data_IF_834163107750
#
_entry.id   IF_834163107750
#
_cell.length_a   1.000
_cell.length_b   1.000
_cell.length_c   1.000
_cell.angle_alpha   90.00
_cell.angle_beta   90.00
_cell.angle_gamma   90.00
#
_symmetry.space_group_name_H-M   'P 1'
#
loop_
_entity.id
_entity.type
_entity.pdbx_description
1 polymer ?
#
# COMPACT_ATOMS: atom_id res chain seq x y z
N UNK A 1 -12.86 -17.47 -7.25
CA UNK A 1 -12.08 -16.42 -6.51
C UNK A 1 -10.45 -17.10 -6.24
N UNK A 2 -9.63 -16.46 -6.93
CA UNK A 2 -8.04 -17.42 -6.48
C UNK A 2 -7.79 -15.84 -6.14
N UNK A 3 -6.60 -16.65 -5.03
CA UNK A 3 -6.14 -15.12 -4.32
C UNK A 3 -4.49 -15.34 -5.38
N UNK A 4 -3.69 -14.31 -4.85
CA UNK A 4 -2.22 -14.69 -5.33
C UNK A 4 -2.04 -15.61 -4.16
N UNK A 5 -1.05 -15.97 -4.67
CA UNK A 5 -0.72 -17.89 -4.06
C UNK A 5 0.20 -17.24 -2.33
N UNK A 6 -0.19 -17.70 -1.48
CA UNK A 6 0.18 -17.53 0.37
C UNK A 6 1.83 -17.17 -0.11
N UNK A 7 2.41 -17.91 -0.67
CA UNK A 7 3.77 -18.51 -0.52
C UNK A 7 4.83 -16.81 -1.44
N UNK A 8 3.93 -16.20 -2.15
CA UNK A 8 4.36 -14.82 -2.85
C UNK A 8 4.20 -13.24 -1.31
N UNK A 9 3.86 -13.89 -0.58
CA UNK A 9 3.69 -12.29 0.30
C UNK A 9 4.75 -13.08 1.29
N UNK A 10 5.67 -12.32 1.12
CA UNK A 10 6.90 -12.39 1.87
C UNK A 10 7.62 -11.26 2.87
N UNK A 11 6.64 -10.12 2.21
CA UNK A 11 7.33 -9.05 3.45
C UNK A 11 5.99 -9.11 4.00
N UNK A 12 6.56 -8.06 5.30
CA UNK A 12 5.18 -7.77 6.33
C UNK A 12 5.05 -6.31 5.97
N UNK A 13 3.95 -5.63 6.49
CA UNK A 13 3.57 -4.15 6.48
C UNK A 13 2.68 -3.51 7.49
N UNK A 14 3.35 -2.88 8.13
CA UNK A 14 2.31 -2.27 9.64
C UNK A 14 1.40 -1.22 8.45
N UNK A 15 0.21 -1.08 9.06
CA UNK A 15 -0.94 -0.41 8.31
C UNK A 15 -1.59 0.20 9.34
N UNK A 16 -1.24 1.71 9.45
CA UNK A 16 -2.36 2.65 10.28
C UNK A 16 -3.37 3.08 9.81
N UNK A 17 -4.67 2.72 9.35
CA UNK A 17 -5.66 3.17 8.69
C UNK A 17 -5.54 4.81 8.72
N UNK A 18 -5.93 5.39 7.97
CA UNK A 18 -6.99 7.18 8.09
C UNK A 18 -8.38 6.49 8.80
N UNK A 19 -8.86 7.05 9.83
CA UNK A 19 -9.62 6.86 10.19
C UNK A 19 -10.74 8.72 10.01
N UNK A 20 -10.02 9.44 9.93
CA UNK A 20 -10.58 11.22 9.28
C UNK A 20 -9.54 12.06 9.56
N UNK A 21 -10.47 13.19 9.32
CA UNK A 21 -8.99 14.35 10.10
C UNK A 21 -9.75 15.18 11.20
N UNK A 22 -8.83 15.06 11.98
CA UNK A 22 -8.98 15.93 13.17
C UNK A 22 -8.54 17.55 13.47
N UNK A 23 -8.66 18.22 14.25
CA UNK A 23 -8.29 19.30 14.41
C UNK A 23 -6.92 19.89 14.23
N UNK A 24 -5.88 19.00 14.11
CA UNK A 24 -4.18 18.63 14.11
C UNK A 24 -3.79 17.96 13.41
N UNK A 25 -4.71 17.49 12.06
CA UNK A 25 -4.46 16.74 11.01
C UNK A 25 -5.02 15.10 10.78
N UNK A 26 -4.49 14.13 10.52
CA UNK A 26 -5.16 13.20 10.39
C UNK A 26 -4.95 12.45 11.66
N UNK A 27 -6.23 11.45 11.53
CA UNK A 27 -6.47 10.54 12.99
C UNK A 27 -5.90 9.35 12.30
N UNK A 28 -5.32 8.51 12.95
CA UNK A 28 -4.96 6.83 12.50
C UNK A 28 -5.81 5.94 13.38
N UNK A 29 -6.34 4.92 12.90
CA UNK A 29 -7.04 3.91 13.69
C UNK A 29 -5.26 2.96 14.40
N UNK A 30 -5.68 2.07 15.10
CA UNK A 30 -4.76 1.24 15.59
C UNK A 30 -3.63 0.32 14.20
N UNK A 31 -2.48 0.11 14.77
CA UNK A 31 -1.53 -0.20 13.53
C UNK A 31 -2.22 -2.20 13.54
N UNK A 32 -2.43 -2.48 12.49
CA UNK A 32 -2.23 -3.74 12.09
C UNK A 32 -1.40 -4.23 11.06
N UNK A 33 -1.05 -5.51 11.30
CA UNK A 33 0.55 -5.76 10.51
C UNK A 33 -0.42 -6.87 9.55
N UNK A 34 0.07 -6.80 8.49
CA UNK A 34 -0.49 -7.32 7.16
C UNK A 34 0.86 -8.36 6.65
N UNK A 35 0.65 -9.51 6.03
CA UNK A 35 1.58 -10.47 5.00
C UNK A 35 1.15 -9.41 3.24
N UNK A 36 2.41 -9.00 3.19
CA UNK A 36 2.25 -7.87 1.85
C UNK A 36 3.41 -8.82 0.69
N UNK A 37 3.16 -8.34 -0.49
CA UNK A 37 4.30 -8.53 -1.51
C UNK A 37 4.58 -7.39 -1.96
N UNK A 38 5.86 -6.67 -1.51
CA UNK A 38 6.05 -5.12 -1.59
C UNK A 38 6.64 -5.19 -3.19
N UNK A 39 6.90 -4.10 -4.08
CA UNK A 39 7.33 -3.95 -5.22
C UNK A 39 7.99 -2.34 -4.74
N UNK A 40 8.86 -2.20 -4.63
CA UNK A 40 10.10 -1.48 -4.44
C UNK A 40 10.28 -0.85 -6.05
N UNK A 41 9.98 0.14 -6.45
CA UNK A 41 10.44 0.67 -7.92
C UNK A 41 11.10 2.60 -7.25
N UNK A 42 11.79 2.55 -6.74
CA UNK A 42 12.67 3.57 -6.94
C UNK A 42 13.08 4.13 -8.34
N UNK A 43 12.10 5.09 -8.70
CA UNK A 43 12.13 5.94 -9.84
C UNK A 43 12.82 7.40 -9.61
N UNK A 44 14.14 7.62 -10.12
CA UNK A 44 14.49 8.98 -9.68
C UNK A 44 13.95 10.21 -10.99
N UNK A 45 13.65 11.05 -10.82
CA UNK A 45 12.65 11.74 -12.08
C UNK A 45 13.66 12.86 -12.10
N UNK A 46 14.42 13.65 -12.56
CA UNK A 46 14.84 14.83 -12.34
C UNK A 46 14.04 15.49 -13.51
N UNK A 47 13.25 16.50 -12.51
CA UNK A 47 13.12 18.00 -12.82
C UNK A 47 13.97 18.71 -13.22
N UNK A 48 12.71 19.75 -14.09
CA UNK A 48 14.00 21.69 -14.69
C UNK A 48 15.10 21.98 -13.28
N UNK A 49 14.27 21.80 -12.11
CA UNK A 49 15.15 22.38 -10.88
C UNK A 49 16.04 21.28 -10.33
N UNK A 50 16.12 19.84 -10.89
CA UNK A 50 17.36 18.97 -10.02
C UNK A 50 17.21 18.03 -9.52
N UNK A 51 16.02 18.08 -8.44
CA UNK A 51 15.43 17.31 -7.68
C UNK A 51 13.83 16.79 -7.67
N UNK A 52 13.80 15.55 -8.09
CA UNK A 52 12.93 15.01 -7.47
C UNK A 52 12.75 13.13 -7.20
N UNK A 53 13.39 13.10 -6.23
CA UNK A 53 12.99 11.24 -5.77
C UNK A 53 11.77 10.55 -5.61
N UNK A 54 10.86 10.62 -6.38
CA UNK A 54 9.76 9.33 -6.25
C UNK A 54 9.69 8.45 -6.31
N UNK A 55 9.42 8.04 -4.91
CA UNK A 55 9.62 6.59 -4.44
C UNK A 55 8.34 6.18 -4.85
N UNK A 56 8.26 5.35 -5.81
CA UNK A 56 6.69 4.17 -6.16
C UNK A 56 6.99 3.27 -5.35
N UNK A 57 6.28 3.05 -4.45
CA UNK A 57 6.82 1.53 -3.73
C UNK A 57 5.02 1.16 -3.87
N UNK A 58 4.79 -0.33 -4.31
CA UNK A 58 3.68 -0.78 -4.95
C UNK A 58 3.36 -1.50 -3.76
N UNK A 59 2.51 -1.85 -2.90
CA UNK A 59 2.14 -2.94 -2.11
C UNK A 59 0.53 -4.05 -2.27
N UNK A 60 0.99 -5.04 -2.63
CA UNK A 60 -0.29 -6.09 -2.57
C UNK A 60 -0.34 -6.75 -1.48
N UNK A 61 -1.57 -6.63 -1.16
CA UNK A 61 -2.23 -7.22 0.07
C UNK A 61 -2.90 -8.01 -0.27
N UNK A 62 -3.66 -9.24 0.83
CA UNK A 62 -4.71 -10.61 0.78
C UNK A 62 -5.62 -9.49 0.07
N UNK A 63 -7.14 -9.86 -0.04
CA UNK A 63 -8.30 -9.00 -0.16
C UNK A 63 -8.94 -8.92 0.88
N UNK A 64 -9.71 -7.79 1.18
CA UNK A 64 -10.39 -7.59 2.11
C UNK A 64 -9.78 -6.59 3.36
N UNK A 65 -7.91 -6.14 3.05
CA UNK A 65 -7.10 -5.54 3.80
C UNK A 65 -7.66 -4.26 3.54
N UNK A 66 -7.84 -3.35 4.87
CA UNK A 66 -8.65 -1.64 4.64
C UNK A 66 -7.27 -0.89 4.86
N UNK A 67 -6.87 0.01 3.79
CA UNK A 67 -5.93 0.49 3.76
C UNK A 67 -6.06 1.91 2.48
N UNK A 68 -6.96 2.73 2.95
CA UNK A 68 -7.48 3.80 2.76
C UNK A 68 -6.22 4.88 2.19
N UNK A 69 -6.88 5.62 1.18
CA UNK A 69 -5.80 6.55 1.17
C UNK A 69 -5.71 7.70 1.94
N UNK A 70 -4.67 8.26 2.09
CA UNK A 70 -3.82 8.75 3.43
C UNK A 70 -3.46 7.96 4.82
N UNK A 71 -3.99 6.51 4.84
CA UNK A 71 -3.52 5.43 5.58
C UNK A 71 -1.68 5.95 5.37
N UNK A 72 -1.39 5.39 6.84
CA UNK A 72 0.29 5.25 7.24
C UNK A 72 0.73 3.68 6.56
N UNK A 73 2.04 3.01 5.63
CA UNK A 73 2.22 2.18 5.81
C UNK A 73 3.77 2.00 5.64
N UNK A 74 4.10 1.02 6.84
CA UNK A 74 5.24 0.58 6.76
C UNK A 74 5.50 -0.73 6.43
N UNK A 75 6.81 -0.17 5.83
CA UNK A 75 6.95 -1.67 4.78
C UNK A 75 8.87 -1.97 4.48
N UNK A 76 9.14 -3.10 5.28
CA UNK A 76 10.72 -3.21 4.49
C UNK A 76 11.64 -1.69 5.37
N UNK A 77 11.00 -1.11 6.65
CA UNK A 77 11.56 -0.24 7.39
C UNK A 77 11.30 1.12 7.25
N UNK A 78 10.09 1.44 6.39
CA UNK A 78 10.08 2.38 5.70
C UNK A 78 8.77 2.59 6.17
N UNK A 79 8.57 3.98 6.23
CA UNK A 79 6.82 4.34 6.38
C UNK A 79 6.80 5.64 5.52
N UNK A 80 6.25 5.08 4.59
CA UNK A 80 5.45 5.94 3.45
C UNK A 80 3.52 5.78 3.99
N UNK A 81 3.33 7.05 2.80
CA UNK A 81 1.82 7.37 2.89
C UNK A 81 0.81 6.77 1.53
N UNK A 82 -0.24 5.61 1.67
CA UNK A 82 -1.27 5.33 0.82
C UNK A 82 -1.70 6.30 -0.23
N UNK A 83 -1.23 6.38 -1.09
CA UNK A 83 -2.04 7.42 -2.63
C UNK A 83 -3.61 7.04 -3.08
N UNK A 84 -3.52 5.97 -3.42
CA UNK A 84 -4.38 5.09 -3.81
C UNK A 84 -4.67 3.53 -2.76
N UNK A 85 -5.80 3.17 -2.91
CA UNK A 85 -6.20 1.53 -2.43
C UNK A 85 -7.46 1.17 -3.54
N UNK A 86 -6.59 -0.07 -4.12
CA UNK A 86 -7.56 -0.77 -5.35
C UNK A 86 -7.95 -2.11 -4.65
N UNK A 87 -9.24 -2.30 -4.79
CA UNK A 87 -9.60 -4.21 -4.50
C UNK A 87 -9.48 -3.97 -6.03
N UNK A 88 -9.01 -5.29 -6.54
CA UNK A 88 -8.88 -5.98 -7.79
C UNK A 88 -9.28 -7.58 -7.51
N UNK A 89 -10.68 -8.02 -7.75
CA UNK A 89 -11.56 -8.99 -7.47
C UNK A 89 -12.28 -9.61 -9.05
N UNK A 90 -11.16 -9.27 -9.81
CA UNK A 90 -11.57 -9.86 -11.23
C UNK A 90 -13.19 -9.98 -11.73
N UNK A 91 -13.95 -9.84 -11.47
CA UNK A 91 -15.07 -9.81 -11.55
C UNK A 91 -15.54 -11.15 -11.75
N UNK A 92 -15.09 -12.36 -11.29
CA UNK A 92 -15.21 -13.60 -11.24
C UNK A 92 -14.44 -14.32 -11.89
N UNK A 93 -13.89 -13.37 -12.74
CA UNK A 93 -12.43 -14.57 -13.94
C UNK A 93 -11.66 -15.19 -12.68
N UNK A 94 -10.87 -16.21 -12.99
CA UNK A 94 -9.76 -16.77 -12.33
C UNK A 94 -8.77 -16.08 -11.89
N UNK A 95 -8.64 -14.75 -11.92
CA UNK A 95 -7.98 -14.12 -11.80
C UNK A 95 -7.49 -13.74 -10.12
N UNK A 96 -6.16 -13.62 -9.72
CA UNK A 96 -5.70 -13.23 -8.35
C UNK A 96 -6.16 -11.87 -8.06
N UNK A 97 -7.20 -12.42 -7.06
CA UNK A 97 -8.03 -11.04 -6.11
C UNK A 97 -6.89 -10.86 -5.11
N UNK A 98 -6.90 -9.86 -4.93
CA UNK A 98 -6.28 -8.64 -4.35
C UNK A 98 -6.52 -7.27 -3.96
N UNK A 99 -5.65 -6.64 -2.93
CA UNK A 99 -5.77 -4.83 -2.65
C UNK A 99 -4.26 -4.86 -3.07
N UNK A 100 -4.66 -3.97 -4.28
CA UNK A 100 -3.16 -2.80 -4.29
C UNK A 100 -3.38 -1.47 -3.82
N UNK A 101 -2.69 -1.02 -3.44
CA UNK A 101 -1.91 0.49 -2.70
C UNK A 101 -1.08 0.81 -3.46
N UNK A 102 -0.72 2.59 -4.13
CA UNK A 102 0.16 3.07 -4.39
C UNK A 102 0.82 3.58 -2.98
N UNK A 103 2.59 3.62 -2.66
CA UNK A 103 2.73 4.27 -1.59
C UNK A 103 3.19 5.49 -2.33
N UNK A 104 3.61 6.96 -1.46
CA UNK A 104 5.01 7.99 -1.80
C UNK A 104 5.51 7.96 -0.15
#
# INVERSE_FOLDING_TARGET
MTAIPDFMFRHEAVVEPLTGEGAYGPVYGPPETHSCLADDKRQLVRDASGSEVVSDTTVYFRPGVVCPPGSRVTVNGRASTAITSLTRDGGGLPTPDHVEVALK
#
